data_IF_095540760276
#
_entry.id   IF_095540760276
#
_cell.length_a   1.000
_cell.length_b   1.000
_cell.length_c   1.000
_cell.angle_alpha   90.00
_cell.angle_beta   90.00
_cell.angle_gamma   90.00
#
_symmetry.space_group_name_H-M   'P 1'
#
loop_
_entity.id
_entity.type
_entity.pdbx_description
1 polymer ?
#
# COMPACT_ATOMS: atom_id res chain seq x y z
N UNK A 1 -7.87 -0.41 -22.33
CA UNK A 1 -9.15 -0.35 -21.37
C UNK A 1 -9.82 0.85 -20.60
N UNK A 2 -10.41 0.78 -20.49
CA UNK A 2 -11.19 2.28 -19.64
C UNK A 2 -10.93 2.08 -18.66
N UNK A 3 -10.33 3.49 -18.44
CA UNK A 3 -9.86 4.12 -17.17
C UNK A 3 -10.71 5.06 -16.47
N UNK A 4 -11.33 4.92 -14.70
CA UNK A 4 -12.16 6.03 -14.25
C UNK A 4 -10.86 6.30 -13.65
N UNK A 5 -10.76 7.87 -13.60
CA UNK A 5 -10.09 9.10 -13.20
C UNK A 5 -10.57 10.38 -12.45
N UNK A 6 -10.34 10.46 -11.05
CA UNK A 6 -10.95 11.25 -10.38
C UNK A 6 -10.04 12.45 -10.30
N UNK A 7 -10.05 13.73 -10.92
CA UNK A 7 -9.92 15.11 -10.54
C UNK A 7 -10.54 15.89 -9.77
N UNK A 8 -10.11 17.06 -8.92
CA UNK A 8 -10.55 18.55 -8.69
C UNK A 8 -11.62 18.97 -8.68
N UNK A 9 -11.75 18.61 -10.25
CA UNK A 9 -12.81 19.14 -11.51
C UNK A 9 -13.65 18.51 -11.51
N UNK A 10 -13.58 17.68 -11.33
CA UNK A 10 -14.71 16.03 -11.85
C UNK A 10 -15.15 15.19 -9.81
N UNK A 11 -16.23 16.00 -9.43
CA UNK A 11 -16.43 14.98 -8.35
C UNK A 11 -17.32 14.36 -8.98
N UNK A 12 -17.81 14.07 -9.92
CA UNK A 12 -18.80 12.39 -10.19
C UNK A 12 -18.24 11.66 -11.85
N UNK A 13 -17.61 11.01 -11.44
CA UNK A 13 -17.16 9.88 -12.82
C UNK A 13 -18.25 9.07 -12.98
N UNK A 14 -19.06 8.99 -14.17
CA UNK A 14 -19.61 7.24 -14.35
C UNK A 14 -19.00 6.37 -15.72
N UNK A 15 -19.00 5.27 -15.72
CA UNK A 15 -18.56 4.27 -16.65
C UNK A 15 -19.43 3.48 -16.63
N UNK A 16 -19.31 2.78 -17.79
CA UNK A 16 -20.37 1.24 -17.69
C UNK A 16 -19.67 0.15 -17.16
N UNK A 17 -18.39 0.44 -16.25
CA UNK A 17 -18.27 -0.21 -15.05
C UNK A 17 -17.94 0.15 -13.98
N UNK A 18 -18.25 1.20 -13.54
CA UNK A 18 -18.49 1.98 -12.26
C UNK A 18 -18.45 2.92 -11.82
N UNK A 19 -18.44 3.71 -10.75
CA UNK A 19 -19.37 5.57 -10.83
C UNK A 19 -17.97 5.64 -9.63
N UNK A 20 -17.22 6.62 -9.49
CA UNK A 20 -16.26 7.39 -8.25
C UNK A 20 -17.43 8.82 -8.12
N UNK A 21 -17.64 8.85 -6.52
CA UNK A 21 -18.24 9.94 -5.98
C UNK A 21 -17.50 10.45 -5.09
N UNK A 22 -17.81 11.61 -4.75
CA UNK A 22 -16.98 12.15 -3.47
C UNK A 22 -18.34 12.83 -2.18
N UNK A 23 -18.08 12.44 -1.25
CA UNK A 23 -19.41 12.62 -0.01
C UNK A 23 -18.39 13.51 0.80
N UNK A 24 -19.00 14.72 0.89
CA UNK A 24 -18.56 15.67 1.95
C UNK A 24 -19.29 15.46 3.17
N UNK A 25 -18.47 15.33 4.46
CA UNK A 25 -18.65 15.07 5.88
C UNK A 25 -19.49 16.57 6.16
N UNK A 26 -20.73 16.36 6.92
CA UNK A 26 -21.70 17.51 7.07
C UNK A 26 -20.30 18.17 8.52
N UNK A 27 -20.50 17.52 8.98
CA UNK A 27 -19.59 17.97 10.71
C UNK A 27 -17.90 18.14 10.16
N UNK A 28 -17.43 17.88 9.07
CA UNK A 28 -15.93 18.07 8.85
C UNK A 28 -15.88 18.84 7.31
N UNK A 29 -15.97 19.74 7.28
CA UNK A 29 -15.94 20.25 5.75
C UNK A 29 -14.16 20.05 5.16
N UNK A 30 -13.61 19.58 5.63
CA UNK A 30 -11.96 19.33 5.12
C UNK A 30 -11.85 17.79 5.01
N UNK A 31 -13.03 17.07 5.40
CA UNK A 31 -12.99 15.73 5.08
C UNK A 31 -14.06 14.61 4.09
N UNK A 32 -13.55 14.97 2.82
CA UNK A 32 -13.70 14.23 1.86
C UNK A 32 -13.95 12.78 1.56
N UNK A 33 -14.77 12.30 1.24
CA UNK A 33 -14.43 10.56 1.54
C UNK A 33 -14.95 10.35 -0.30
N UNK A 34 -13.84 9.26 -0.66
CA UNK A 34 -14.02 9.14 -2.09
C UNK A 34 -14.55 7.66 -1.90
N UNK A 35 -15.90 7.85 -2.97
CA UNK A 35 -16.26 6.36 -2.93
C UNK A 35 -16.24 5.96 -4.46
N UNK A 36 -15.63 5.02 -4.59
CA UNK A 36 -15.54 3.95 -5.97
C UNK A 36 -16.45 2.77 -5.64
N UNK A 37 -17.53 3.01 -6.73
CA UNK A 37 -18.54 1.88 -7.03
C UNK A 37 -18.28 0.92 -8.30
N UNK A 38 -17.94 0.15 -7.94
CA UNK A 38 -17.52 -1.11 -9.62
C UNK A 38 -18.82 -1.65 -9.44
N UNK A 39 -19.04 -2.35 -10.66
CA UNK A 39 -19.61 -3.43 -11.31
C UNK A 39 -18.85 -4.78 -10.59
N UNK A 40 -19.88 -6.12 -9.87
CA UNK A 40 -19.47 -7.23 -9.44
C UNK A 40 -18.84 -8.08 -10.98
N UNK A 41 -17.93 -8.89 -10.61
CA UNK A 41 -17.49 -10.36 -11.41
C UNK A 41 -16.26 -9.97 -12.23
N UNK A 42 -15.45 -8.53 -11.68
CA UNK A 42 -14.25 -8.32 -12.64
C UNK A 42 -13.67 -8.45 -11.54
N UNK A 43 -12.34 -7.73 -12.16
CA UNK A 43 -11.25 -7.44 -10.91
C UNK A 43 -10.43 -5.67 -11.92
N UNK A 44 -10.43 -4.99 -10.53
CA UNK A 44 -10.19 -3.87 -10.92
C UNK A 44 -8.51 -3.58 -10.25
N UNK A 45 -8.08 -2.97 -11.60
CA UNK A 45 -6.52 -2.30 -10.33
C UNK A 45 -7.12 -1.04 -10.28
N UNK A 46 -6.87 -0.58 -8.88
CA UNK A 46 -6.64 0.71 -8.01
C UNK A 46 -5.83 1.56 -7.91
N UNK A 47 -5.05 2.42 -8.70
CA UNK A 47 -4.35 3.35 -8.23
C UNK A 47 -4.53 4.40 -7.62
N UNK A 48 -4.17 5.05 -6.14
CA UNK A 48 -4.04 6.02 -5.48
C UNK A 48 -3.15 6.77 -5.45
N UNK A 49 -3.11 8.01 -6.10
CA UNK A 49 -1.70 8.92 -5.97
C UNK A 49 -2.27 10.07 -4.60
N UNK A 50 -0.97 10.11 -4.10
CA UNK A 50 -1.38 11.04 -2.70
C UNK A 50 -0.83 12.80 -3.50
N UNK A 51 -1.77 13.60 -3.05
CA UNK A 51 -1.86 14.88 -3.29
C UNK A 51 -1.19 15.58 -2.31
N UNK A 52 -0.99 15.78 -0.76
CA UNK A 52 -0.91 16.33 0.27
C UNK A 52 0.06 14.86 1.32
N UNK A 53 0.18 15.72 2.50
CA UNK A 53 0.81 15.20 3.32
C UNK A 53 -0.59 14.86 4.63
N UNK A 54 -0.29 13.62 4.75
CA UNK A 54 -1.72 13.21 5.99
C UNK A 54 -1.33 11.63 5.93
N UNK A 55 -3.01 11.53 6.72
CA UNK A 55 -3.21 10.12 6.74
C UNK A 55 -4.48 9.90 6.05
N UNK A 56 -4.71 8.69 5.65
CA UNK A 56 -5.70 8.19 4.71
C UNK A 56 -6.54 6.97 5.64
N UNK A 57 -7.71 6.16 5.72
CA UNK A 57 -8.23 5.91 5.42
C UNK A 57 -8.73 4.62 4.35
N UNK A 58 -8.67 3.33 4.31
CA UNK A 58 -9.11 2.89 3.11
C UNK A 58 -9.65 1.78 3.46
N UNK A 59 -11.39 1.21 2.29
CA UNK A 59 -12.20 0.67 3.38
C UNK A 59 -12.37 -0.13 2.11
N UNK A 60 -12.67 -1.33 1.98
CA UNK A 60 -13.27 -2.24 1.15
C UNK A 60 -14.18 -3.00 1.31
N UNK A 61 -15.02 -2.82 0.67
CA UNK A 61 -16.42 -4.15 0.79
C UNK A 61 -17.38 -4.80 -0.48
N UNK A 62 -17.92 -5.64 -0.49
CA UNK A 62 -18.97 -6.34 -1.30
C UNK A 62 -19.79 -6.10 -0.81
N UNK A 63 -20.64 -5.90 -1.90
CA UNK A 63 -22.08 -5.70 -1.79
C UNK A 63 -23.03 -7.24 -1.93
N UNK A 64 -23.81 -7.86 -1.10
CA UNK A 64 -24.94 -8.49 -1.78
C UNK A 64 -26.04 -8.77 -2.58
N UNK A 65 -26.91 -9.30 -2.97
CA UNK A 65 -28.06 -9.64 -4.01
C UNK A 65 -29.06 -8.44 -3.24
N UNK A 66 -29.06 -8.63 -2.00
CA UNK A 66 -29.82 -7.90 -1.07
C UNK A 66 -29.65 -6.71 -0.78
N UNK A 67 -28.38 -6.33 -0.95
CA UNK A 67 -27.58 -4.49 -0.93
C UNK A 67 -26.99 -4.74 0.64
N UNK A 68 -26.59 -5.58 1.37
CA UNK A 68 -25.89 -5.89 2.15
C UNK A 68 -24.58 -5.63 1.98
N UNK A 69 -23.65 -4.86 2.59
CA UNK A 69 -22.21 -4.97 2.67
C UNK A 69 -21.64 -6.43 3.18
N UNK A 70 -21.06 -7.56 2.88
CA UNK A 70 -19.96 -7.84 3.31
C UNK A 70 -18.87 -8.53 3.14
N UNK A 71 -18.41 -8.97 3.80
CA UNK A 71 -16.41 -8.97 3.88
C UNK A 71 -15.97 -8.04 3.62
N UNK A 72 -16.26 -6.90 4.86
CA UNK A 72 -15.24 -5.45 4.69
C UNK A 72 -14.42 -5.75 5.34
N UNK A 73 -12.76 -4.89 4.74
CA UNK A 73 -11.75 -4.84 5.31
C UNK A 73 -11.77 -3.57 5.93
N UNK A 74 -10.90 -3.11 6.27
CA UNK A 74 -10.43 -1.59 7.32
C UNK A 74 -9.02 -1.60 6.97
N UNK A 75 -8.42 -0.62 6.35
CA UNK A 75 -7.05 -0.01 6.50
C UNK A 75 -7.03 1.32 7.20
N UNK A 76 -6.58 1.70 7.94
CA UNK A 76 -6.46 2.70 9.17
C UNK A 76 -5.15 3.45 9.31
N UNK A 77 -4.74 4.84 9.67
CA UNK A 77 -3.80 5.53 9.69
C UNK A 77 -2.91 5.36 8.55
N UNK A 78 -3.04 5.33 7.13
CA UNK A 78 -2.04 5.11 5.73
C UNK A 78 -1.11 6.45 5.69
N UNK A 79 0.01 6.93 6.53
CA UNK A 79 0.38 7.92 6.06
C UNK A 79 0.95 7.98 4.47
N UNK A 80 0.27 9.24 3.99
CA UNK A 80 0.51 9.55 1.97
C UNK A 80 1.46 11.12 2.55
N UNK A 81 1.96 10.97 1.37
CA UNK A 81 2.61 12.54 0.96
C UNK A 81 2.54 12.92 -0.25
N UNK A 82 2.86 13.86 -0.88
CA UNK A 82 2.31 14.08 -2.66
C UNK A 82 3.40 12.99 -3.31
N UNK A 83 4.00 12.15 -2.45
CA UNK A 83 5.33 11.62 -3.79
C UNK A 83 4.11 10.38 -3.62
N UNK A 84 3.53 9.49 -2.43
CA UNK A 84 2.96 8.14 -2.37
C UNK A 84 2.05 7.50 -3.24
N UNK A 85 2.26 6.22 -3.67
CA UNK A 85 1.50 5.75 -4.98
C UNK A 85 0.75 4.43 -4.29
N UNK A 86 0.18 4.26 -3.92
CA UNK A 86 -0.57 3.18 -3.57
C UNK A 86 -1.30 2.09 -4.30
N UNK A 87 -0.79 1.08 -4.71
CA UNK A 87 -1.58 0.05 -5.46
C UNK A 87 -2.45 -1.02 -4.63
N UNK A 88 -3.64 -1.15 -5.43
CA UNK A 88 -4.38 -2.25 -5.28
C UNK A 88 -5.19 -3.08 -6.44
N UNK A 89 -6.13 -4.09 -5.72
CA UNK A 89 -6.74 -5.04 -6.51
C UNK A 89 -7.92 -4.74 -6.04
N UNK A 90 -9.41 -4.05 -6.69
CA UNK A 90 -10.56 -4.64 -6.49
C UNK A 90 -11.19 -6.10 -7.05
N UNK A 91 -10.72 -7.34 -6.03
CA UNK A 91 -11.49 -9.07 -6.82
C UNK A 91 -12.33 -9.20 -5.48
N UNK A 92 -11.70 -9.43 -3.84
CA UNK A 92 -12.50 -9.67 -3.45
C UNK A 92 -11.95 -9.13 -1.78
N UNK A 93 -12.70 -8.97 -1.20
CA UNK A 93 -12.29 -7.71 0.46
C UNK A 93 -10.91 -9.04 1.52
N UNK A 94 -11.21 -10.20 1.24
CA UNK A 94 -9.78 -11.26 1.91
C UNK A 94 -9.12 -11.04 0.94
N UNK A 95 -8.74 -10.87 -0.15
CA UNK A 95 -7.16 -11.12 -0.52
C UNK A 95 -6.99 -9.67 -0.78
N UNK A 96 -7.52 -8.53 -0.69
CA UNK A 96 -6.97 -7.41 -0.79
C UNK A 96 -5.97 -6.64 0.07
N UNK A 97 -4.89 -6.34 -0.92
CA UNK A 97 -3.44 -5.89 -0.55
C UNK A 97 -3.18 -4.48 -0.89
N UNK A 98 -2.81 -3.64 0.10
CA UNK A 98 -2.44 -2.33 -0.70
C UNK A 98 -0.97 -2.34 -0.17
N UNK A 99 -0.33 -2.10 -1.89
CA UNK A 99 1.40 -1.83 -2.03
C UNK A 99 1.54 -0.63 -1.96
N UNK A 100 2.29 -0.20 -1.49
CA UNK A 100 2.52 1.39 -0.64
C UNK A 100 3.96 1.47 -1.58
N UNK A 101 4.14 2.28 -2.47
CA UNK A 101 5.97 3.02 -2.62
C UNK A 101 5.56 4.45 -1.93
N UNK A 102 6.36 4.96 -0.85
CA UNK A 102 6.10 6.16 0.01
C UNK A 102 6.95 7.10 -0.79
N UNK A 103 7.48 7.27 -1.42
CA UNK A 103 8.79 7.99 -2.00
C UNK A 103 8.79 8.08 -3.65
N UNK A 104 7.63 7.68 -4.13
CA UNK A 104 7.36 7.12 -5.39
C UNK A 104 8.92 7.00 -6.45
N UNK A 105 9.75 5.97 -6.22
CA UNK A 105 10.72 5.69 -6.61
C UNK A 105 10.36 4.58 -7.81
N UNK A 106 9.41 3.78 -7.10
CA UNK A 106 8.15 3.17 -8.35
C UNK A 106 8.59 1.57 -7.61
N UNK A 107 9.26 1.40 -6.06
CA UNK A 107 9.06 0.57 -5.04
C UNK A 107 8.46 0.31 -4.17
N UNK A 108 7.46 -0.55 -3.72
CA UNK A 108 6.97 -0.32 -2.77
C UNK A 108 7.63 -0.92 -1.36
N UNK A 109 7.36 -0.03 -0.36
CA UNK A 109 8.11 -0.08 0.86
C UNK A 109 7.32 -0.64 1.80
N UNK A 110 6.17 -0.77 1.68
CA UNK A 110 5.48 -1.38 2.90
C UNK A 110 3.68 -2.12 2.09
N UNK A 111 3.68 -2.74 2.65
CA UNK A 111 2.38 -3.60 2.32
C UNK A 111 1.29 -4.12 3.22
N UNK A 112 -0.04 -3.55 3.03
CA UNK A 112 -1.20 -3.69 3.83
C UNK A 112 -1.53 -5.13 3.53
N UNK A 113 -2.02 -6.30 4.49
CA UNK A 113 -2.64 -7.24 4.03
C UNK A 113 -4.31 -7.10 5.11
N UNK A 114 -5.35 -7.34 4.19
CA UNK A 114 -6.65 -8.03 5.45
C UNK A 114 -6.22 -9.10 6.22
N UNK A 115 -6.75 -8.83 7.11
CA UNK A 115 -6.75 -9.90 8.22
C UNK A 115 -8.60 -10.78 8.48
N UNK A 116 -8.49 -11.83 9.40
CA UNK A 116 -9.64 -12.56 9.28
C UNK A 116 -10.76 -11.48 9.62
N UNK A 117 -10.30 -10.44 10.94
CA UNK A 117 -11.34 -9.82 11.34
C UNK A 117 -11.41 -8.34 11.02
N UNK A 118 -11.11 -8.17 9.82
CA UNK A 118 -11.34 -7.08 9.19
C UNK A 118 -10.57 -5.70 9.04
N UNK A 119 -9.61 -5.69 9.78
CA UNK A 119 -8.26 -4.66 10.16
C UNK A 119 -7.46 -5.04 9.65
N UNK A 120 -6.75 -4.13 8.75
CA UNK A 120 -5.36 -4.77 7.85
C UNK A 120 -4.05 -4.46 8.97
N UNK A 121 -3.39 -5.26 8.15
CA UNK A 121 -1.99 -6.20 8.92
C UNK A 121 -0.63 -4.98 7.86
N UNK A 122 -0.09 -4.46 8.37
CA UNK A 122 1.22 -3.69 7.98
C UNK A 122 2.29 -4.82 8.15
N UNK A 123 2.65 -4.69 6.93
CA UNK A 123 3.99 -5.66 6.33
C UNK A 123 4.99 -4.78 5.86
N UNK A 124 5.95 -3.95 6.68
CA UNK A 124 6.99 -3.88 6.61
C UNK A 124 7.99 -4.53 6.17
N UNK A 125 8.55 -3.99 5.01
CA UNK A 125 9.77 -4.66 4.20
C UNK A 125 11.12 -4.24 5.04
N UNK A 126 11.04 -3.23 4.84
CA UNK A 126 12.35 -2.11 5.32
C UNK A 126 13.25 -2.49 6.32
N UNK A 127 12.89 -3.48 7.18
CA UNK A 127 13.82 -4.13 8.05
C UNK A 127 14.22 -5.10 7.88
N UNK A 128 14.08 -5.76 6.68
CA UNK A 128 14.73 -6.75 5.45
C UNK A 128 16.08 -6.31 4.58
N UNK A 129 16.25 -5.01 4.56
CA UNK A 129 17.20 -4.84 3.88
C UNK A 129 18.36 -4.12 4.88
N UNK A 130 17.82 -3.95 6.22
CA UNK A 130 18.65 -3.68 7.52
C UNK A 130 19.38 -5.14 7.77
N UNK A 131 18.64 -6.26 7.66
CA UNK A 131 19.10 -7.29 8.01
C UNK A 131 20.23 -7.91 7.22
N UNK A 132 19.90 -7.73 5.82
CA UNK A 132 20.53 -8.21 4.80
C UNK A 132 21.45 -7.64 4.68
N UNK A 133 21.32 -6.26 4.60
CA UNK A 133 22.92 -5.45 4.94
C UNK A 133 23.95 -5.71 5.88
N UNK A 134 23.16 -6.10 7.61
CA UNK A 134 24.13 -6.17 8.19
C UNK A 134 24.30 -7.42 7.99
N UNK A 135 23.82 -8.71 7.68
CA UNK A 135 24.50 -9.99 7.26
C UNK A 135 25.79 -9.71 6.52
N UNK A 136 25.79 -9.01 5.10
CA UNK A 136 26.70 -8.80 4.13
C UNK A 136 27.93 -7.93 5.17
N UNK A 137 27.61 -7.05 5.23
CA UNK A 137 28.89 -6.08 6.58
C UNK A 137 29.43 -7.47 7.70
N UNK A 138 28.66 -7.69 8.21
CA UNK A 138 29.70 -8.98 9.38
C UNK A 138 30.53 -10.03 8.34
N UNK A 139 29.60 -10.56 7.52
CA UNK A 139 30.52 -11.51 7.02
C UNK A 139 32.02 -10.84 5.74
N UNK A 140 31.78 -9.35 5.26
CA UNK A 140 33.01 -8.72 4.50
C UNK A 140 34.15 -8.63 6.18
N UNK A 141 33.56 -8.31 6.96
CA UNK A 141 34.30 -7.51 8.39
C UNK A 141 34.88 -9.15 8.91
N UNK A 142 34.28 -10.42 8.93
CA UNK A 142 35.02 -11.94 8.96
C UNK A 142 36.01 -11.84 8.20
N UNK A 143 35.99 -12.09 6.97
CA UNK A 143 36.80 -12.13 5.90
C UNK A 143 38.05 -11.31 5.56
N UNK A 144 37.56 -9.98 6.38
CA UNK A 144 38.77 -9.26 6.41
C UNK A 144 39.28 -9.32 7.69
N UNK A 145 39.00 -10.07 9.06
CA UNK A 145 39.51 -10.31 9.98
C UNK A 145 40.77 -11.69 9.90
N UNK A 146 40.09 -12.65 8.99
CA UNK A 146 41.02 -13.63 8.70
C UNK A 146 41.79 -13.73 7.49
N UNK A 147 42.25 -12.51 6.80
CA UNK A 147 42.84 -12.58 6.24
C UNK A 147 43.95 -11.77 6.65
N UNK A 148 43.63 -10.46 7.62
CA UNK A 148 45.05 -10.02 8.20
C UNK A 148 46.00 -10.83 9.48
N UNK A 149 45.17 -12.03 10.07
CA UNK A 149 45.19 -12.63 11.10
C UNK A 149 46.22 -13.97 10.20
N UNK A 150 46.02 -14.18 8.52
CA UNK A 150 46.63 -14.95 8.22
C UNK A 150 48.11 -14.50 7.83
N UNK A 151 47.82 -13.05 7.02
CA UNK A 151 48.73 -12.15 6.95
C UNK A 151 49.92 -11.89 7.80
N UNK A 152 49.41 -11.70 8.86
CA UNK A 152 50.29 -11.59 10.22
C UNK A 152 51.14 -13.44 10.79
N UNK A 153 50.56 -13.83 10.09
CA UNK A 153 51.09 -15.33 10.36
C UNK A 153 52.13 -16.20 9.91
N UNK A 154 52.39 -15.53 8.01
CA UNK A 154 53.09 -15.82 7.40
C UNK A 154 54.33 -14.73 7.47
N UNK A 155 54.17 -13.68 8.07
CA UNK A 155 55.39 -12.84 8.19
C UNK A 155 56.06 -13.19 9.72
N UNK A 156 55.78 -13.83 10.00
CA UNK A 156 56.86 -14.46 11.73
C UNK A 156 57.33 -15.51 11.47
N UNK A 157 57.30 -16.43 10.23
CA UNK A 157 57.13 -17.62 9.94
C UNK A 157 58.93 -17.41 8.64
#
# INVERSE_FOLDING_TARGET
GEMLNSSEENLCVRTDFGTLTFEENEDRSDDRTKILRLKEGASYDIRIQGTDSGEMDYTIGFMDENGEYSDIREFHNIAITQDTVIDTVAKNARSTELKVDQNGDGKYDIKYRAKENGTGEVVDYTYLYYIVGGAVAFILFAVVVIAVKRSAKTRKS
#
